data_IF_057229364138
#
_entry.id   IF_057229364138
#
_cell.length_a   1.000
_cell.length_b   1.000
_cell.length_c   1.000
_cell.angle_alpha   90.00
_cell.angle_beta   90.00
_cell.angle_gamma   90.00
#
_symmetry.space_group_name_H-M   'P 1'
#
loop_
_entity.id
_entity.type
_entity.pdbx_description
1 polymer ?
#
# COMPACT_ATOMS: atom_id res chain seq x y z
N UNK A 1 17.74 25.40 17.16
CA UNK A 1 18.19 27.13 17.07
C UNK A 1 19.03 27.51 15.79
N UNK A 2 20.16 26.84 15.70
CA UNK A 2 20.95 27.06 14.14
C UNK A 2 20.32 27.39 13.24
N UNK A 3 19.05 26.34 12.77
CA UNK A 3 19.27 26.56 11.31
C UNK A 3 17.70 28.18 11.18
N UNK A 4 16.92 28.47 12.14
CA UNK A 4 16.22 29.49 12.19
C UNK A 4 17.31 31.21 11.88
N UNK A 5 18.57 30.84 12.97
CA UNK A 5 19.62 31.84 12.81
C UNK A 5 20.37 32.44 11.46
N UNK A 6 20.12 31.11 10.77
CA UNK A 6 21.03 30.89 9.63
C UNK A 6 20.21 31.12 8.02
N UNK A 7 18.90 30.55 8.71
CA UNK A 7 17.55 31.25 7.71
C UNK A 7 16.36 31.62 8.13
N UNK A 8 16.02 33.03 8.63
CA UNK A 8 14.89 33.36 9.44
C UNK A 8 13.48 33.09 8.18
N UNK A 9 13.63 32.67 6.86
CA UNK A 9 12.22 32.00 6.23
C UNK A 9 12.30 30.67 6.46
N UNK A 10 12.84 29.84 6.87
CA UNK A 10 12.74 28.36 6.95
C UNK A 10 11.35 28.67 7.96
N UNK A 11 10.42 27.65 7.56
CA UNK A 11 8.84 27.21 8.02
C UNK A 11 9.06 26.55 8.80
N UNK A 12 7.98 25.88 9.62
CA UNK A 12 7.88 24.73 10.47
C UNK A 12 9.06 23.64 10.33
N UNK A 13 9.90 22.98 11.55
CA UNK A 13 10.57 22.12 11.38
C UNK A 13 10.13 20.62 12.19
N UNK A 14 10.16 19.45 11.58
CA UNK A 14 9.29 18.35 12.47
C UNK A 14 10.29 17.15 12.10
N UNK A 15 10.42 16.96 13.34
CA UNK A 15 11.11 15.20 13.40
C UNK A 15 9.66 14.30 14.03
N UNK A 16 9.70 13.68 13.27
CA UNK A 16 9.08 12.15 13.46
C UNK A 16 9.38 10.57 14.05
N UNK A 17 9.46 10.20 14.94
CA UNK A 17 10.37 8.80 15.27
C UNK A 17 9.60 7.78 14.89
N UNK A 18 10.57 6.57 14.76
CA UNK A 18 9.84 5.20 14.85
C UNK A 18 8.85 4.95 15.96
N UNK A 19 9.57 5.66 16.86
CA UNK A 19 8.26 5.45 18.23
C UNK A 19 6.80 6.16 18.17
N UNK A 20 6.86 7.01 17.33
CA UNK A 20 5.19 7.71 17.53
C UNK A 20 5.62 8.85 17.75
N UNK A 21 6.80 9.66 18.88
CA UNK A 21 6.79 10.46 18.77
C UNK A 21 7.19 11.77 17.97
N UNK A 22 6.62 13.11 18.28
CA UNK A 22 6.76 13.81 16.93
C UNK A 22 7.25 15.50 17.42
N UNK A 23 7.75 15.88 17.64
CA UNK A 23 8.66 17.39 17.56
C UNK A 23 8.58 18.27 16.50
N UNK A 24 8.11 19.38 16.90
CA UNK A 24 7.78 20.90 15.97
C UNK A 24 8.39 22.07 16.74
N UNK A 25 9.32 22.40 15.67
CA UNK A 25 10.20 23.75 15.96
C UNK A 25 9.24 25.13 15.05
N UNK A 26 9.12 26.18 15.44
CA UNK A 26 8.77 26.58 16.48
C UNK A 26 7.44 25.65 17.25
N UNK A 27 7.87 26.13 18.26
CA UNK A 27 6.63 25.09 19.52
C UNK A 27 5.15 25.92 18.62
N UNK A 28 3.83 25.22 18.55
CA UNK A 28 2.91 25.44 18.51
C UNK A 28 1.86 24.80 19.18
N UNK A 29 0.59 25.45 19.63
CA UNK A 29 -0.59 24.51 19.84
C UNK A 29 -0.83 23.76 19.19
N UNK A 30 -1.13 22.56 19.56
CA UNK A 30 -1.89 21.29 19.24
C UNK A 30 -3.39 21.92 18.83
N UNK A 31 -3.98 22.65 18.33
CA UNK A 31 -5.49 22.72 17.65
C UNK A 31 -6.44 21.45 16.76
N UNK A 32 -7.19 20.92 17.60
CA UNK A 32 -8.20 19.69 16.66
C UNK A 32 -9.22 20.59 16.90
N UNK A 33 -9.99 21.12 15.65
CA UNK A 33 -10.97 21.40 14.95
C UNK A 33 -12.23 20.49 14.99
N UNK A 34 -13.57 20.23 15.16
CA UNK A 34 -13.70 21.28 16.07
C UNK A 34 -13.95 20.86 17.75
N UNK A 35 -13.06 21.38 18.52
CA UNK A 35 -12.74 21.22 19.99
C UNK A 35 -14.30 21.24 20.81
N UNK A 36 -14.64 20.51 21.51
CA UNK A 36 -14.31 19.25 22.18
C UNK A 36 -14.96 17.73 22.15
N UNK A 37 -15.16 17.80 20.79
CA UNK A 37 -15.80 16.11 20.04
C UNK A 37 -14.74 15.44 19.52
N UNK A 38 -13.43 15.58 19.08
CA UNK A 38 -13.02 15.36 17.98
C UNK A 38 -11.45 14.67 19.09
N UNK A 39 -11.02 13.18 18.91
CA UNK A 39 -9.58 12.86 19.45
C UNK A 39 -8.95 12.64 18.41
N UNK A 40 -7.87 13.52 18.05
CA UNK A 40 -6.80 13.74 17.31
C UNK A 40 -6.18 12.23 17.04
N UNK A 41 -6.18 11.52 15.98
CA UNK A 41 -5.68 10.35 15.54
C UNK A 41 -3.98 10.58 14.91
N UNK A 42 -3.94 11.51 15.10
CA UNK A 42 -2.35 11.72 14.31
C UNK A 42 -0.95 11.02 14.62
N UNK A 43 -0.48 10.42 14.10
CA UNK A 43 0.81 9.82 13.67
C UNK A 43 1.72 10.06 12.39
N UNK A 44 3.18 10.29 13.41
CA UNK A 44 3.83 10.77 12.42
C UNK A 44 3.89 9.41 11.84
N UNK A 45 3.96 8.52 11.96
CA UNK A 45 4.46 7.00 11.39
C UNK A 45 3.74 6.66 9.89
N UNK A 46 2.47 7.47 10.02
CA UNK A 46 1.18 7.29 8.71
C UNK A 46 0.93 8.21 8.15
N UNK A 47 1.85 9.64 8.49
CA UNK A 47 2.40 10.76 7.28
C UNK A 47 2.93 10.56 5.83
N UNK A 48 2.33 11.03 5.02
CA UNK A 48 3.17 10.92 3.70
C UNK A 48 4.62 11.07 3.85
N UNK A 49 4.78 11.59 4.00
CA UNK A 49 6.65 12.27 4.29
C UNK A 49 7.39 11.48 5.01
N UNK A 50 7.20 11.01 6.30
CA UNK A 50 7.61 10.06 6.84
C UNK A 50 7.70 8.60 6.13
N UNK A 51 6.80 8.06 5.75
CA UNK A 51 6.68 6.95 4.85
C UNK A 51 7.50 6.94 3.20
N UNK A 52 7.19 8.17 2.70
CA UNK A 52 8.09 8.32 1.89
C UNK A 52 10.12 8.66 2.36
N UNK A 53 10.17 9.07 3.44
CA UNK A 53 11.63 9.17 3.75
C UNK A 53 11.89 7.69 4.30
N UNK A 54 11.19 7.18 4.73
CA UNK A 54 11.49 5.56 5.23
C UNK A 54 11.78 4.51 4.17
N UNK A 55 11.17 4.53 3.06
CA UNK A 55 11.23 3.37 1.80
C UNK A 55 10.96 4.04 1.22
N UNK A 56 11.97 3.05 -0.06
CA UNK A 56 11.98 3.50 -1.64
C UNK A 56 10.67 3.03 -1.80
N UNK A 57 9.91 3.64 -3.13
CA UNK A 57 8.55 3.25 -3.99
C UNK A 57 8.51 1.43 -4.01
N UNK A 58 7.38 1.04 -3.87
CA UNK A 58 6.31 -0.09 -4.29
C UNK A 58 5.84 -0.46 -5.41
N UNK A 59 6.46 -1.58 -5.35
CA UNK A 59 5.58 -2.09 -6.52
C UNK A 59 4.75 -3.44 -5.66
N UNK A 60 2.77 -3.25 -5.51
CA UNK A 60 2.13 -4.28 -4.55
C UNK A 60 1.52 -5.09 -5.21
N UNK A 61 1.40 -6.42 -5.30
CA UNK A 61 0.39 -7.01 -5.84
C UNK A 61 -0.81 -7.80 -4.85
N UNK A 62 -1.99 -7.38 -4.73
CA UNK A 62 -3.05 -7.86 -3.53
C UNK A 62 -3.65 -9.25 -4.93
N UNK A 63 -3.27 -10.25 -3.94
CA UNK A 63 -3.78 -11.59 -4.46
C UNK A 63 -4.94 -11.71 -3.22
N UNK A 64 -6.45 -11.72 -3.66
CA UNK A 64 -7.67 -12.02 -3.05
C UNK A 64 -7.94 -13.10 -3.08
N UNK A 65 -8.24 -13.90 -2.55
CA UNK A 65 -9.06 -15.30 -1.98
C UNK A 65 -10.48 -14.74 -2.23
N UNK A 66 -11.29 -14.82 -3.38
CA UNK A 66 -12.76 -15.26 -3.28
C UNK A 66 -13.51 -16.13 -3.42
N UNK A 67 -13.08 -17.57 -2.75
CA UNK A 67 -13.44 -18.73 -2.80
C UNK A 67 -15.01 -18.65 -1.71
N UNK A 68 -15.39 -19.94 -1.53
CA UNK A 68 -16.69 -19.78 -1.23
C UNK A 68 -16.35 -19.90 0.51
N UNK A 69 -15.49 -20.33 1.05
CA UNK A 69 -15.25 -20.36 2.66
C UNK A 69 -15.38 -18.58 3.03
N UNK A 70 -14.27 -17.52 2.18
CA UNK A 70 -14.31 -16.50 2.57
C UNK A 70 -15.78 -15.53 2.79
N UNK A 71 -16.66 -16.22 2.33
CA UNK A 71 -17.62 -15.25 1.95
C UNK A 71 -18.66 -14.75 3.29
N UNK A 72 -19.54 -13.76 3.41
CA UNK A 72 -19.49 -12.96 4.42
C UNK A 72 -18.17 -11.89 5.29
N UNK A 73 -18.49 -12.43 6.60
CA UNK A 73 -17.62 -11.40 7.63
C UNK A 73 -16.49 -11.23 6.78
N UNK A 74 -15.92 -12.37 6.08
CA UNK A 74 -14.13 -12.77 5.82
C UNK A 74 -14.03 -11.85 4.83
N UNK A 75 -14.46 -11.51 3.90
CA UNK A 75 -14.30 -10.79 2.74
C UNK A 75 -14.94 -9.30 2.82
N UNK A 76 -15.03 -8.74 3.64
CA UNK A 76 -15.69 -7.54 4.24
C UNK A 76 -14.27 -7.09 5.00
N UNK A 77 -14.00 -8.18 5.95
CA UNK A 77 -12.22 -7.81 6.60
C UNK A 77 -11.55 -7.90 5.73
N UNK A 78 -11.70 -8.67 4.93
CA UNK A 78 -10.18 -8.59 3.49
C UNK A 78 -10.66 -7.25 3.29
N UNK A 79 -11.32 -6.91 2.35
CA UNK A 79 -11.72 -5.64 2.05
C UNK A 79 -11.32 -3.89 2.74
N UNK A 80 -11.94 -4.49 3.93
CA UNK A 80 -11.58 -3.10 4.68
C UNK A 80 -9.85 -3.42 4.68
N UNK A 81 -9.15 -4.46 5.24
CA UNK A 81 -7.40 -4.38 4.84
C UNK A 81 -7.06 -4.01 3.90
N UNK A 82 -7.29 -4.49 2.37
CA UNK A 82 -6.50 -4.15 1.64
C UNK A 82 -6.48 -2.16 1.28
N UNK A 83 -8.37 -1.81 1.64
CA UNK A 83 -8.70 -0.48 1.73
C UNK A 83 -7.44 0.39 2.80
N UNK A 84 -6.92 -0.26 3.62
CA UNK A 84 -6.36 0.65 4.34
C UNK A 84 -4.79 0.37 4.34
N UNK A 85 -4.11 -0.78 3.79
CA UNK A 85 -3.05 -0.84 3.07
C UNK A 85 -3.04 0.59 2.12
N UNK A 86 -4.24 0.05 0.78
CA UNK A 86 -3.94 1.31 0.14
C UNK A 86 -3.97 2.51 0.24
N UNK A 87 -4.68 3.11 1.38
CA UNK A 87 -4.34 4.65 2.25
C UNK A 87 -3.03 4.73 2.82
N UNK A 88 -2.45 3.91 2.80
CA UNK A 88 -0.82 4.05 3.72
C UNK A 88 -0.02 4.39 1.70
N UNK A 89 -0.52 3.61 1.01
CA UNK A 89 0.66 3.75 -0.54
C UNK A 89 0.79 5.77 -0.84
N UNK A 90 1.57 6.01 -1.20
CA UNK A 90 2.41 7.19 -2.01
C UNK A 90 2.20 6.91 -3.63
N UNK A 91 1.52 8.15 -3.78
CA UNK A 91 1.95 8.27 -5.39
C UNK A 91 2.80 7.82 -6.95
N UNK A 92 3.53 7.77 -5.60
CA UNK A 92 5.14 7.12 -6.29
C UNK A 92 4.86 5.00 -6.23
N UNK A 93 4.46 4.88 -5.58
CA UNK A 93 4.13 3.50 -5.38
C UNK A 93 3.10 3.11 -6.35
N UNK A 94 3.16 1.50 -6.96
CA UNK A 94 2.39 1.23 -8.08
C UNK A 94 1.70 0.16 -7.38
N UNK A 95 0.18 -0.14 -7.58
CA UNK A 95 -0.51 -1.45 -7.11
C UNK A 95 -1.03 -2.25 -8.92
N UNK A 96 -1.53 -2.81 -7.70
CA UNK A 96 -1.83 -4.45 -8.98
C UNK A 96 -2.98 -5.28 -8.05
N UNK A 97 -3.92 -5.67 -8.49
CA UNK A 97 -4.67 -6.66 -8.11
C UNK A 97 -5.22 -7.65 -8.79
N UNK A 98 -5.50 -9.02 -8.16
CA UNK A 98 -6.36 -10.14 -9.03
C UNK A 98 -6.76 -10.88 -7.66
N UNK A 99 -7.68 -11.27 -8.00
CA UNK A 99 -8.86 -12.09 -7.31
C UNK A 99 -8.50 -13.80 -7.53
N UNK A 100 -9.04 -14.82 -6.88
CA UNK A 100 -9.25 -15.84 -7.53
C UNK A 100 -10.20 -16.63 -6.87
N UNK A 101 -10.12 -17.85 -7.21
CA UNK A 101 -11.48 -18.91 -6.80
C UNK A 101 -11.00 -20.43 -7.58
N UNK A 102 -12.09 -20.73 -8.42
CA UNK A 102 -11.48 -21.96 -9.54
C UNK A 102 -10.99 -21.16 -10.56
N UNK A 103 -11.30 -19.76 -10.92
CA UNK A 103 -10.73 -19.07 -11.59
C UNK A 103 -9.66 -17.88 -11.14
N UNK A 104 -8.55 -17.42 -11.57
CA UNK A 104 -7.87 -15.73 -11.74
C UNK A 104 -8.33 -15.20 -12.40
N UNK A 105 -8.57 -14.27 -11.90
CA UNK A 105 -9.55 -12.68 -12.36
C UNK A 105 -8.58 -11.75 -12.19
N UNK A 106 -8.28 -10.92 -12.98
CA UNK A 106 -7.53 -8.99 -12.41
C UNK A 106 -8.67 -8.44 -11.84
N UNK A 107 -8.40 -7.44 -10.75
CA UNK A 107 -9.29 -6.94 -10.62
C UNK A 107 -9.62 -4.99 -10.99
N UNK A 108 -8.56 -4.47 -11.16
CA UNK A 108 -8.22 -3.88 -12.39
C UNK A 108 -8.28 -3.60 -13.28
N UNK A 109 -9.94 -3.32 -13.90
CA UNK A 109 -10.22 -3.32 -15.08
C UNK A 109 -10.61 -2.01 -15.70
N UNK A 110 -10.03 -1.56 -17.08
CA UNK A 110 -9.83 -0.38 -17.46
C UNK A 110 -8.71 -0.33 -18.61
N UNK A 111 -8.50 1.12 -19.25
CA UNK A 111 -7.36 1.11 -20.08
C UNK A 111 -5.84 0.69 -20.07
N UNK A 112 -5.99 0.07 -18.99
CA UNK A 112 -4.45 -0.01 -17.96
C UNK A 112 -4.42 -1.70 -17.74
N UNK A 113 -3.72 -2.40 -18.62
CA UNK A 113 -3.43 -3.91 -18.40
C UNK A 113 -2.39 -3.46 -17.67
N UNK A 114 -1.78 -4.70 -16.01
CA UNK A 114 -0.48 -4.37 -15.64
C UNK A 114 -0.70 -2.98 -14.30
N UNK A 115 0.17 -2.98 -13.84
CA UNK A 115 0.52 -1.82 -12.49
C UNK A 115 -0.03 -0.15 -12.74
N UNK A 116 -0.61 -0.04 -11.96
CA UNK A 116 -1.02 1.40 -11.74
C UNK A 116 -0.54 2.06 -10.90
N UNK A 117 -0.33 3.60 -10.96
CA UNK A 117 0.47 4.42 -10.00
C UNK A 117 -0.56 4.80 -8.83
N UNK A 118 -0.23 4.28 -7.51
CA UNK A 118 -1.30 4.67 -6.62
C UNK A 118 -1.86 6.01 -6.23
N UNK A 119 -1.90 7.14 -7.54
CA UNK A 119 -2.54 8.35 -7.04
C UNK A 119 -3.80 7.93 -6.51
N UNK A 120 -4.34 9.44 -5.88
CA UNK A 120 -5.58 9.31 -4.93
C UNK A 120 -6.98 9.13 -6.42
N UNK A 121 -6.91 9.40 -7.25
CA UNK A 121 -8.15 9.00 -8.32
C UNK A 121 -8.09 7.66 -8.35
N UNK A 122 -6.72 6.91 -8.59
CA UNK A 122 -6.52 5.49 -9.12
C UNK A 122 -7.05 4.98 -7.72
N UNK A 123 -6.86 5.37 -6.31
CA UNK A 123 -7.28 4.75 -5.13
C UNK A 123 -8.90 5.01 -4.53
N UNK A 124 -8.98 5.74 -5.03
CA UNK A 124 -10.97 6.11 -4.86
C UNK A 124 -11.76 5.11 -6.04
N UNK A 125 -11.34 5.85 -6.96
CA UNK A 125 -12.40 4.98 -8.32
C UNK A 125 -12.65 3.31 -8.14
N UNK A 126 -12.06 2.84 -7.01
CA UNK A 126 -12.57 2.06 -6.21
C UNK A 126 -12.84 0.54 -7.80
N UNK A 127 -12.02 0.00 -8.26
CA UNK A 127 -12.38 -0.98 -8.00
C UNK A 127 -13.55 -2.31 -8.67
N UNK A 128 -13.91 -1.50 -9.76
CA UNK A 128 -15.18 -2.37 -9.91
C UNK A 128 -14.76 -3.67 -10.44
N UNK A 129 -15.07 -4.67 -9.20
CA UNK A 129 -14.61 -6.46 -9.81
C UNK A 129 -15.29 -7.10 -10.46
N UNK A 130 -14.76 -6.91 -12.36
CA UNK A 130 -15.52 -7.85 -13.16
C UNK A 130 -13.84 -7.92 -14.68
N UNK A 131 -13.57 -8.99 -14.35
CA UNK A 131 -13.07 -9.51 -15.81
C UNK A 131 -11.85 -9.68 -16.01
N UNK A 132 -11.39 -10.45 -17.30
CA UNK A 132 -9.94 -10.37 -18.08
C UNK A 132 -9.03 -9.82 -17.94
N UNK A 133 -7.75 -10.20 -18.49
CA UNK A 133 -6.53 -10.16 -18.30
C UNK A 133 -6.05 -9.87 -20.13
N UNK A 134 -5.21 -8.85 -20.38
CA UNK A 134 -4.08 -9.13 -21.31
C UNK A 134 -2.64 -8.90 -20.48
N UNK A 135 -1.45 -9.39 -20.81
CA UNK A 135 -0.57 -8.75 -20.54
C UNK A 135 0.16 -7.52 -20.94
N UNK A 136 0.74 -6.44 -20.19
CA UNK A 136 2.32 -5.98 -20.16
C UNK A 136 2.82 -5.31 -18.66
N UNK A 137 3.55 -5.57 -18.63
CA UNK A 137 4.13 -5.76 -17.36
C UNK A 137 5.18 -4.25 -17.62
N UNK A 138 4.44 -2.92 -18.11
CA UNK A 138 5.10 -2.47 -18.53
C UNK A 138 5.28 -0.79 -17.65
N UNK A 139 4.86 -0.71 -16.29
CA UNK A 139 5.31 0.28 -14.91
C UNK A 139 5.34 -0.33 -13.94
N UNK A 140 7.07 -0.05 -12.93
CA UNK A 140 7.08 -0.40 -12.19
C UNK A 140 8.15 0.66 -11.57
N UNK A 141 8.08 0.75 -10.49
CA UNK A 141 8.27 2.41 -9.32
C UNK A 141 10.15 1.71 -9.35
N UNK A 142 10.13 0.73 -10.18
CA UNK A 142 11.88 0.20 -9.88
C UNK A 142 12.24 -0.01 -8.41
N UNK A 143 11.45 0.12 -7.51
CA UNK A 143 11.44 -0.24 -5.97
C UNK A 143 11.38 -1.45 -5.38
N UNK A 144 10.88 -1.44 -4.12
CA UNK A 144 10.60 -3.15 -4.18
C UNK A 144 9.28 -3.46 -4.22
N UNK A 145 9.51 -5.03 -4.93
CA UNK A 145 8.55 -5.72 -5.52
C UNK A 145 7.79 -6.40 -3.96
N UNK A 146 6.55 -6.64 -4.40
CA UNK A 146 5.87 -7.14 -3.05
C UNK A 146 4.43 -7.92 -2.98
N UNK A 147 4.55 -9.28 -2.78
CA UNK A 147 2.86 -10.08 -3.20
C UNK A 147 2.30 -10.02 -1.66
N UNK A 148 1.04 -9.53 -1.49
CA UNK A 148 0.34 -9.84 -0.73
C UNK A 148 -0.78 -10.62 -0.92
N UNK A 149 -1.01 -11.83 -0.21
CA UNK A 149 -2.12 -12.81 0.02
C UNK A 149 -3.09 -12.63 1.05
N UNK A 150 -4.51 -12.60 0.81
CA UNK A 150 -5.30 -12.42 1.61
C UNK A 150 -6.47 -13.51 1.37
N UNK A 151 -6.21 -14.87 2.06
CA UNK A 151 -7.19 -15.67 2.46
C UNK A 151 -7.73 -16.12 3.87
N UNK A 152 -8.92 -17.24 4.04
CA UNK A 152 -9.28 -17.23 5.31
C UNK A 152 -8.51 -18.76 5.94
N UNK A 153 -7.68 -19.08 4.81
CA UNK A 153 -7.12 -20.73 5.58
C UNK A 153 -7.00 -21.88 3.96
N UNK A 154 -6.14 -22.61 3.85
CA UNK A 154 -5.63 -23.69 2.87
C UNK A 154 -5.67 -25.01 3.94
N UNK A 155 -6.10 -26.11 3.51
CA UNK A 155 -6.01 -27.09 3.51
C UNK A 155 -4.82 -27.78 2.94
N UNK A 156 -4.49 -27.38 2.09
CA UNK A 156 -2.61 -27.62 0.89
C UNK A 156 -1.92 -26.62 1.48
N UNK A 157 -1.23 -26.91 1.55
CA UNK A 157 0.57 -26.31 2.01
C UNK A 157 0.55 -25.36 0.74
N UNK A 158 1.04 -23.55 0.90
CA UNK A 158 1.31 -23.19 -0.26
C UNK A 158 2.19 -24.27 -1.51
N UNK A 159 2.33 -23.66 -2.83
CA UNK A 159 2.63 -24.56 -3.89
C UNK A 159 4.58 -24.88 -3.71
N UNK A 160 4.52 -25.92 -4.37
CA UNK A 160 5.88 -26.58 -4.73
C UNK A 160 6.19 -24.94 -6.03
N UNK A 161 5.12 -24.22 -6.53
CA UNK A 161 5.64 -23.22 -7.22
C UNK A 161 6.00 -21.91 -7.04
N UNK A 162 6.55 -21.57 -5.66
CA UNK A 162 7.52 -20.53 -5.08
C UNK A 162 8.68 -21.28 -5.33
N UNK A 163 9.06 -21.88 -4.76
CA UNK A 163 10.04 -22.74 -4.85
C UNK A 163 10.83 -23.09 -6.27
N UNK A 164 10.07 -23.22 -6.97
CA UNK A 164 10.57 -23.96 -8.52
C UNK A 164 10.84 -22.15 -9.47
N UNK A 165 9.86 -21.47 -9.12
CA UNK A 165 10.05 -19.97 -9.68
C UNK A 165 11.64 -19.60 -9.22
N UNK A 166 11.82 -19.63 -8.02
CA UNK A 166 13.07 -19.53 -7.34
C UNK A 166 14.35 -20.09 -7.64
N UNK A 167 13.95 -21.43 -7.91
CA UNK A 167 15.00 -22.28 -8.45
C UNK A 167 15.24 -22.06 -10.24
N UNK A 168 14.43 -21.55 -10.86
CA UNK A 168 14.52 -21.02 -12.17
C UNK A 168 15.50 -19.58 -12.24
N UNK A 169 14.67 -18.86 -11.42
CA UNK A 169 15.31 -17.45 -11.29
C UNK A 169 16.97 -17.61 -11.11
N UNK A 170 16.89 -18.22 -10.19
CA UNK A 170 18.82 -18.96 -9.66
C UNK A 170 19.57 -19.51 -10.58
N UNK A 171 19.10 -20.44 -11.62
CA UNK A 171 19.72 -21.01 -12.76
C UNK A 171 19.91 -20.11 -14.41
N UNK A 172 19.27 -18.50 -13.71
CA UNK A 172 19.42 -17.65 -14.90
C UNK A 172 20.35 -16.88 -14.34
N UNK A 173 20.90 -16.79 -13.43
CA UNK A 173 22.47 -15.85 -13.07
C UNK A 173 23.40 -16.92 -12.67
N UNK A 174 24.16 -17.80 -13.69
CA UNK A 174 25.39 -18.30 -13.80
C UNK A 174 25.41 -18.04 -15.00
#
# INVERSE_FOLDING_TARGET
LENIKNDATIAAQYIGTTSGLTRLFPMKKWIIDPEPITIDLFDPRFRPWFVNAQSAPKDVIFLIDMSGSVKGQTVHLIRMTVLHILATLSPNDYINAIWFNSRQVPVLRGCFDGFIPAMTRNKRDEVNFTDAWNETWIASSGGHKLIMLFTDGSENRGPSAVESRRNELDKDTV
#
